data_IF_800251625817
#
_entry.id   IF_800251625817
#
_cell.length_a   1.000
_cell.length_b   1.000
_cell.length_c   1.000
_cell.angle_alpha   90.00
_cell.angle_beta   90.00
_cell.angle_gamma   90.00
#
_symmetry.space_group_name_H-M   'P 1'
#
loop_
_entity.id
_entity.type
_entity.pdbx_description
1 polymer ?
#
# COMPACT_ATOMS: atom_id res chain seq x y z
N UNK A 1 -11.65 -17.31 -12.60
CA UNK A 1 -11.60 -18.58 -12.42
C UNK A 1 -11.85 -19.07 -11.01
N UNK A 2 -13.05 -19.45 -10.38
CA UNK A 2 -12.56 -19.89 -8.52
C UNK A 2 -11.77 -20.53 -8.43
N UNK A 3 -10.89 -19.95 -6.87
CA UNK A 3 -10.49 -20.97 -6.41
C UNK A 3 -10.54 -22.46 -5.92
N UNK A 4 -12.17 -22.83 -5.93
CA UNK A 4 -12.60 -24.12 -5.89
C UNK A 4 -12.71 -25.11 -7.70
N UNK A 5 -12.75 -24.17 -8.33
CA UNK A 5 -12.62 -24.99 -9.84
C UNK A 5 -10.74 -25.12 -10.44
N UNK A 6 -9.99 -23.97 -9.77
CA UNK A 6 -8.77 -24.23 -10.04
C UNK A 6 -8.23 -25.64 -9.31
N UNK A 7 -8.62 -25.85 -7.60
CA UNK A 7 -8.54 -26.75 -7.15
C UNK A 7 -8.53 -28.01 -7.08
N UNK A 8 -9.98 -27.85 -7.82
CA UNK A 8 -10.73 -29.20 -8.41
C UNK A 8 -9.98 -30.21 -9.38
N UNK A 9 -9.49 -28.99 -10.60
CA UNK A 9 -8.49 -29.06 -12.00
C UNK A 9 -7.30 -29.73 -11.32
N UNK A 10 -6.60 -29.25 -10.06
CA UNK A 10 -5.27 -29.81 -9.82
C UNK A 10 -5.53 -30.90 -9.29
N UNK A 11 -6.25 -31.36 -8.44
CA UNK A 11 -6.76 -32.90 -7.80
C UNK A 11 -7.33 -33.74 -9.04
N UNK A 12 -7.55 -33.41 -10.22
CA UNK A 12 -7.25 -34.10 -11.25
C UNK A 12 -6.54 -34.38 -11.86
N UNK A 13 -5.21 -33.60 -12.20
CA UNK A 13 -4.12 -33.29 -12.60
C UNK A 13 -3.06 -33.16 -12.27
N UNK A 14 -2.61 -34.59 -11.15
CA UNK A 14 -1.56 -34.77 -10.34
C UNK A 14 -0.58 -34.47 -10.82
N UNK A 15 0.16 -35.16 -11.93
CA UNK A 15 1.33 -34.47 -12.68
C UNK A 15 1.39 -32.87 -12.67
N UNK A 16 0.57 -31.55 -12.59
CA UNK A 16 0.20 -30.34 -13.06
C UNK A 16 0.68 -29.81 -11.73
N UNK A 17 0.95 -30.37 -9.97
CA UNK A 17 1.58 -29.73 -9.16
C UNK A 17 2.59 -31.00 -8.23
N UNK A 18 3.09 -30.13 -7.89
CA UNK A 18 4.18 -30.72 -6.65
C UNK A 18 3.74 -30.86 -5.72
N UNK A 19 3.19 -31.59 -5.11
CA UNK A 19 2.95 -31.68 -3.38
C UNK A 19 1.04 -32.05 -3.44
N UNK A 20 0.84 -31.41 -2.08
CA UNK A 20 -0.51 -31.37 -1.85
C UNK A 20 -0.62 -29.79 -2.84
N UNK A 21 -2.01 -30.03 -3.53
CA UNK A 21 -2.70 -29.01 -4.25
C UNK A 21 -2.81 -27.62 -3.68
N UNK A 22 -3.76 -28.39 -2.16
CA UNK A 22 -4.63 -26.88 -1.47
C UNK A 22 -3.38 -26.02 -0.96
N UNK A 23 -2.49 -27.02 -0.27
CA UNK A 23 -0.92 -26.17 0.12
C UNK A 23 -0.45 -25.00 -0.49
N UNK A 24 -0.07 -25.91 -1.65
CA UNK A 24 0.28 -25.38 -2.96
C UNK A 24 -0.47 -23.96 -2.79
N UNK A 25 -1.61 -23.83 -3.43
CA UNK A 25 -2.42 -22.91 -3.79
C UNK A 25 -2.80 -22.26 -2.91
N UNK A 26 -2.60 -22.25 -1.74
CA UNK A 26 -2.71 -21.40 -0.43
C UNK A 26 -1.38 -20.77 -0.26
N UNK A 27 -0.33 -21.18 -0.73
CA UNK A 27 0.83 -20.57 -0.55
C UNK A 27 1.12 -19.11 -1.67
N UNK A 28 0.48 -19.34 -3.15
CA UNK A 28 0.38 -19.10 -4.25
C UNK A 28 -0.45 -17.47 -3.51
N UNK A 29 -1.53 -18.01 -3.18
CA UNK A 29 -2.73 -16.76 -3.31
C UNK A 29 -2.11 -15.87 -1.83
N UNK A 30 -1.67 -16.79 -0.70
CA UNK A 30 -0.87 -15.64 0.79
C UNK A 30 0.43 -14.87 -0.44
N UNK A 31 1.44 -15.16 -0.93
CA UNK A 31 2.51 -14.87 -1.54
C UNK A 31 1.73 -13.75 -2.90
N UNK A 32 0.92 -13.66 -3.55
CA UNK A 32 0.13 -13.00 -4.11
C UNK A 32 -0.35 -11.64 -3.40
N UNK A 33 -1.34 -12.33 -2.40
CA UNK A 33 -2.13 -10.87 -1.97
C UNK A 33 -0.88 -10.18 -0.42
N UNK A 34 0.54 -10.67 -0.02
CA UNK A 34 1.42 -10.54 0.69
C UNK A 34 2.10 -9.30 -0.44
N UNK A 35 2.06 -9.77 -1.16
CA UNK A 35 3.10 -8.70 -2.29
C UNK A 35 2.26 -7.55 -2.77
N UNK A 36 0.77 -7.70 -2.72
CA UNK A 36 0.03 -6.82 -3.31
C UNK A 36 0.15 -5.78 -2.35
N UNK A 37 -0.49 -6.34 -0.98
CA UNK A 37 -0.37 -5.37 0.26
C UNK A 37 0.54 -4.78 0.61
N UNK A 38 2.18 -5.19 0.18
CA UNK A 38 3.54 -4.39 0.46
C UNK A 38 3.51 -3.25 -0.98
N UNK A 39 3.18 -3.55 -1.90
CA UNK A 39 3.51 -2.69 -3.21
C UNK A 39 2.44 -1.80 -2.84
N UNK A 40 0.62 -1.88 -2.69
CA UNK A 40 0.04 -0.96 -2.07
C UNK A 40 0.58 0.58 -1.15
N UNK A 41 1.44 0.07 -0.11
CA UNK A 41 2.24 0.93 0.36
C UNK A 41 3.35 1.67 0.24
N UNK A 42 3.95 0.44 -0.81
CA UNK A 42 5.25 1.47 -1.40
C UNK A 42 4.58 2.33 -2.12
N UNK A 43 3.80 1.96 -3.15
CA UNK A 43 2.96 3.41 -4.10
C UNK A 43 2.43 4.89 -3.04
N UNK A 44 2.28 4.41 -1.87
CA UNK A 44 1.29 5.49 -0.65
C UNK A 44 2.31 6.04 -0.81
N UNK A 45 3.71 5.65 -0.23
CA UNK A 45 4.81 6.11 -0.51
C UNK A 45 5.36 7.31 -1.27
N UNK A 46 5.68 6.81 -2.07
CA UNK A 46 5.68 7.44 -3.69
C UNK A 46 5.41 8.20 -4.18
N UNK A 47 3.82 8.52 -3.77
CA UNK A 47 2.95 9.50 -3.58
C UNK A 47 3.56 11.02 -2.32
N UNK A 48 3.36 10.24 -1.23
CA UNK A 48 3.82 10.90 -0.20
C UNK A 48 6.00 11.87 -0.86
N UNK A 49 6.67 11.23 -1.03
CA UNK A 49 7.83 11.80 -1.74
C UNK A 49 7.66 12.35 -2.61
N UNK A 50 6.56 12.43 -3.84
CA UNK A 50 6.38 13.26 -4.62
C UNK A 50 6.03 15.15 -4.49
N UNK A 51 4.60 14.29 -3.21
CA UNK A 51 4.44 15.59 -2.52
C UNK A 51 5.56 16.19 -1.25
N UNK A 52 6.16 15.86 -1.19
CA UNK A 52 7.67 16.11 -0.58
C UNK A 52 8.17 17.02 -1.07
N UNK A 53 8.97 16.71 -2.49
CA UNK A 53 9.49 17.32 -3.35
C UNK A 53 8.88 18.89 -3.99
N UNK A 54 7.48 18.42 -4.21
CA UNK A 54 6.82 19.71 -4.50
C UNK A 54 6.99 20.14 -3.64
N UNK A 55 6.42 20.20 -2.15
CA UNK A 55 6.24 21.47 -1.21
C UNK A 55 7.50 22.11 -0.83
N UNK A 56 9.13 20.95 -0.99
CA UNK A 56 10.72 21.51 -0.81
C UNK A 56 10.64 22.58 -2.17
N UNK A 57 9.78 22.96 -3.23
CA UNK A 57 10.15 23.69 -4.28
C UNK A 57 9.20 24.90 -4.58
N UNK A 58 8.09 25.02 -3.42
CA UNK A 58 7.26 25.77 -3.25
C UNK A 58 7.72 27.03 -2.43
N UNK A 59 6.74 28.35 -2.49
CA UNK A 59 7.11 29.61 -1.35
C UNK A 59 6.83 28.86 -0.20
N UNK A 60 7.39 29.52 0.95
CA UNK A 60 6.90 29.23 2.31
C UNK A 60 5.70 29.29 2.96
N UNK A 61 4.87 30.03 1.89
CA UNK A 61 3.28 30.02 2.21
C UNK A 61 3.26 31.05 3.26
N UNK A 62 1.64 30.67 3.42
CA UNK A 62 1.39 31.40 5.11
C UNK A 62 1.53 30.96 6.11
N UNK A 63 2.01 31.52 7.81
CA UNK A 63 2.11 31.11 8.76
C UNK A 63 0.86 30.26 9.48
N UNK A 64 0.96 29.31 9.61
CA UNK A 64 -0.16 28.40 10.47
C UNK A 64 0.19 27.47 11.40
N UNK A 65 -0.93 27.19 12.05
CA UNK A 65 -0.49 26.38 13.92
C UNK A 65 -0.57 24.76 12.75
N UNK A 66 0.70 24.17 13.45
CA UNK A 66 0.50 22.89 12.86
C UNK A 66 -0.23 21.78 13.39
N UNK A 67 -1.18 21.96 14.24
CA UNK A 67 -2.03 20.79 14.25
C UNK A 67 -3.28 21.18 12.79
N UNK A 68 -3.52 22.56 12.71
CA UNK A 68 -4.45 22.68 11.46
C UNK A 68 -3.64 22.16 10.06
N UNK A 69 -2.14 22.58 9.98
CA UNK A 69 -1.76 22.05 9.22
C UNK A 69 -1.34 20.29 8.80
N UNK A 70 -1.33 19.89 10.01
CA UNK A 70 -1.22 18.50 9.94
C UNK A 70 -2.62 17.58 9.74
N UNK A 71 -3.82 18.68 10.31
CA UNK A 71 -5.02 17.82 9.41
C UNK A 71 -5.66 18.41 8.07
N UNK A 72 -5.28 19.53 7.97
CA UNK A 72 -5.58 19.98 6.25
C UNK A 72 -4.52 18.69 5.38
N UNK A 73 -3.41 18.82 5.54
CA UNK A 73 -2.61 18.16 4.62
C UNK A 73 -2.84 16.45 4.55
N UNK A 74 -3.11 16.01 5.75
CA UNK A 74 -3.13 14.29 5.71
C UNK A 74 -4.96 14.56 4.69
N UNK A 75 -5.95 15.20 5.16
CA UNK A 75 -7.26 15.46 4.63
C UNK A 75 -7.16 15.14 3.25
N UNK A 76 -6.05 16.33 2.50
CA UNK A 76 -6.10 16.35 1.07
C UNK A 76 -5.06 15.11 0.72
N UNK A 77 -4.22 15.03 1.33
CA UNK A 77 -2.87 13.64 0.83
C UNK A 77 -4.28 12.40 1.04
N UNK A 78 -4.71 12.12 1.76
CA UNK A 78 -5.43 10.78 1.76
C UNK A 78 -7.28 11.22 0.68
N UNK A 79 -7.65 12.29 0.12
CA UNK A 79 -8.32 12.52 -0.97
C UNK A 79 -7.61 12.51 -2.39
N UNK A 80 -6.39 12.35 -2.40
CA UNK A 80 -5.72 12.43 -3.36
C UNK A 80 -5.41 10.77 -3.86
N UNK A 81 -5.10 10.28 -2.64
CA UNK A 81 -4.87 8.88 -2.82
C UNK A 81 -6.22 7.95 -2.96
N UNK A 82 -7.44 8.58 -2.81
CA UNK A 82 -8.38 8.13 -3.40
C UNK A 82 -8.79 8.16 -4.56
N UNK A 83 -7.97 9.47 -5.55
CA UNK A 83 -8.48 9.24 -6.94
C UNK A 83 -6.99 8.81 -7.57
N UNK A 84 -5.90 8.16 -7.26
CA UNK A 84 -4.74 7.67 -7.32
C UNK A 84 -4.97 5.94 -6.93
N UNK A 85 -5.58 5.45 -6.78
CA UNK A 85 -5.92 4.29 -6.27
C UNK A 85 -5.01 3.60 -7.64
N UNK A 86 -3.84 2.62 -7.68
CA UNK A 86 -3.39 2.12 -8.47
C UNK A 86 -4.28 1.06 -9.11
N UNK A 87 -3.57 0.40 -10.35
CA UNK A 87 -3.79 -0.50 -11.01
C UNK A 87 -3.03 -1.55 -10.90
N UNK A 88 -3.41 -3.25 -10.53
CA UNK A 88 -2.39 -4.33 -10.22
C UNK A 88 -1.98 -4.45 -11.91
N UNK A 89 -0.26 -3.74 -11.86
CA UNK A 89 0.31 -3.49 -13.37
C UNK A 89 1.69 -4.13 -12.99
N UNK A 90 1.20 -5.80 -13.68
CA UNK A 90 2.73 -6.40 -13.41
C UNK A 90 2.35 -7.92 -14.17
N UNK A 91 3.28 -9.05 -14.22
CA UNK A 91 3.20 -10.21 -14.51
C UNK A 91 2.48 -10.91 -13.47
N UNK A 92 1.59 -11.75 -13.56
CA UNK A 92 0.94 -12.67 -12.53
C UNK A 92 2.51 -13.13 -11.75
N UNK A 93 3.89 -13.79 -12.84
CA UNK A 93 4.55 -14.32 -12.07
C UNK A 93 5.64 -13.45 -11.14
N UNK A 94 5.56 -12.19 -10.81
CA UNK A 94 5.73 -11.36 -10.23
C UNK A 94 5.51 -11.24 -8.94
N UNK A 95 4.10 -11.80 -8.64
CA UNK A 95 3.33 -11.66 -7.68
C UNK A 95 3.63 -12.75 -6.31
N UNK A 96 3.57 -14.06 -6.85
CA UNK A 96 4.30 -15.22 -6.45
C UNK A 96 5.73 -15.80 -6.19
N UNK A 97 5.95 -16.19 -4.67
CA UNK A 97 7.18 -16.19 -5.26
C UNK A 97 7.76 -17.66 -6.36
N UNK A 98 9.20 -17.76 -6.87
CA UNK A 98 9.58 -18.62 -7.45
C UNK A 98 9.59 -20.03 -7.35
N UNK A 99 9.61 -19.49 -5.90
CA UNK A 99 9.53 -21.63 -5.63
C UNK A 99 8.27 -21.72 -5.05
N UNK A 100 7.22 -21.11 -4.59
CA UNK A 100 6.09 -21.55 -5.22
C UNK A 100 5.37 -21.59 -6.63
N UNK A 101 5.54 -20.85 -7.24
CA UNK A 101 5.56 -20.80 -8.62
C UNK A 101 6.21 -22.25 -9.63
N UNK A 102 7.36 -22.46 -8.85
CA UNK A 102 8.29 -24.21 -9.40
C UNK A 102 7.71 -25.11 -9.28
N UNK A 103 6.51 -25.28 -8.00
CA UNK A 103 5.72 -26.54 -7.48
C UNK A 103 4.65 -26.88 -8.52
N UNK A 104 4.30 -25.91 -9.19
CA UNK A 104 3.24 -25.59 -10.91
C UNK A 104 3.70 -25.86 -12.05
N UNK A 105 3.58 -27.21 -13.26
CA UNK A 105 3.52 -27.41 -14.10
C UNK A 105 3.23 -26.24 -15.14
N UNK A 106 3.47 -26.11 -16.58
CA UNK A 106 3.33 -24.64 -16.99
C UNK A 106 2.12 -24.70 -17.54
N UNK A 107 1.11 -25.93 -17.63
CA UNK A 107 -0.20 -25.48 -17.70
C UNK A 107 -1.10 -25.10 -16.65
N UNK A 108 -0.62 -25.71 -15.47
CA UNK A 108 -1.64 -25.07 -13.79
C UNK A 108 -0.70 -23.56 -13.75
N UNK A 109 0.34 -23.42 -14.13
CA UNK A 109 0.69 -21.30 -14.17
C UNK A 109 0.02 -20.81 -15.51
N UNK A 110 -0.73 -20.84 -16.44
CA UNK A 110 -1.32 -20.18 -17.42
C UNK A 110 -2.47 -20.27 -16.83
N UNK A 111 -3.22 -21.47 -15.87
CA UNK A 111 -4.48 -21.56 -15.49
C UNK A 111 -4.78 -20.52 -14.41
N UNK A 112 -3.46 -20.40 -13.01
CA UNK A 112 -2.88 -19.47 -12.24
C UNK A 112 -3.13 -18.14 -12.30
N UNK A 113 -2.38 -17.68 -13.47
CA UNK A 113 -2.29 -16.25 -13.85
C UNK A 113 -3.37 -15.12 -13.80
N UNK A 114 -4.60 -15.85 -13.98
CA UNK A 114 -5.69 -15.18 -14.14
C UNK A 114 -6.05 -15.36 -12.63
N UNK A 115 -5.90 -16.01 -11.96
CA UNK A 115 -6.51 -15.72 -10.48
C UNK A 115 -5.94 -15.43 -9.91
N UNK A 116 -4.34 -15.55 -9.86
CA UNK A 116 -3.69 -14.92 -8.88
C UNK A 116 -3.55 -13.34 -8.95
N UNK A 117 -3.96 -12.81 -10.60
CA UNK A 117 -4.14 -11.57 -10.48
C UNK A 117 -5.40 -10.58 -10.23
N UNK A 118 -6.48 -12.00 -10.04
CA UNK A 118 -7.56 -11.51 -9.61
C UNK A 118 -7.33 -10.95 -7.85
N UNK A 119 -7.17 -11.99 -7.37
CA UNK A 119 -6.50 -11.92 -5.80
C UNK A 119 -5.87 -10.70 -5.37
N UNK A 120 -4.86 -10.47 -6.02
CA UNK A 120 -3.97 -9.68 -5.59
C UNK A 120 -4.24 -8.04 -5.98
N UNK A 121 -5.75 -8.15 -7.45
CA UNK A 121 -6.19 -6.72 -7.19
C UNK A 121 -7.48 -6.48 -6.75
N UNK A 122 -8.18 -7.27 -5.77
CA UNK A 122 -8.73 -7.58 -4.51
C UNK A 122 -7.92 -7.35 -3.09
N UNK A 123 -6.90 -7.66 -3.41
CA UNK A 123 -6.09 -7.48 -1.99
C UNK A 123 -5.64 -6.10 -1.91
N UNK A 124 -4.78 -5.59 -2.81
CA UNK A 124 -4.19 -4.08 -3.55
C UNK A 124 -4.94 -3.12 -3.04
N UNK A 125 -6.47 -3.51 -3.74
CA UNK A 125 -7.80 -2.41 -3.20
C UNK A 125 -8.38 -2.67 -2.15
N UNK A 126 -8.41 -3.62 -1.49
CA UNK A 126 -8.58 -3.75 0.08
C UNK A 126 -7.65 -2.68 0.88
N UNK A 127 -6.32 -3.20 0.82
CA UNK A 127 -5.15 -2.19 1.20
C UNK A 127 -5.28 -0.77 0.82
N UNK A 128 -5.33 -0.27 -0.50
CA UNK A 128 -5.30 0.93 -1.07
C UNK A 128 -6.16 1.66 -0.03
N UNK A 129 -7.43 0.98 0.31
CA UNK A 129 -8.78 1.96 1.34
C UNK A 129 -8.13 2.07 2.56
N UNK A 130 -7.33 0.72 3.01
CA UNK A 130 -6.56 1.09 4.49
C UNK A 130 -5.57 2.14 4.57
N UNK A 131 -4.78 2.40 3.33
CA UNK A 131 -3.63 3.33 2.96
C UNK A 131 -4.55 4.82 3.31
N UNK A 132 -5.74 5.15 2.91
CA UNK A 132 -6.48 6.15 2.77
C UNK A 132 -7.35 6.59 3.90
N UNK A 133 -7.52 5.28 5.04
CA UNK A 133 -7.97 5.42 6.18
C UNK A 133 -7.23 5.63 7.18
N UNK A 134 -6.01 5.13 7.10
CA UNK A 134 -4.95 5.71 8.07
C UNK A 134 -4.12 6.86 7.58
N UNK A 135 -4.02 7.45 6.30
CA UNK A 135 -3.45 8.67 6.09
C UNK A 135 -4.16 9.53 6.53
N UNK A 136 -5.45 9.82 6.90
CA UNK A 136 -6.69 10.55 7.26
C UNK A 136 -6.87 10.45 8.56
N UNK A 137 -6.99 9.38 9.00
CA UNK A 137 -6.46 9.39 10.63
C UNK A 137 -5.21 9.57 11.24
N UNK A 138 -4.12 10.15 10.30
CA UNK A 138 -2.80 10.00 11.12
C UNK A 138 -2.71 11.28 11.37
N UNK A 139 -3.15 12.53 10.58
CA UNK A 139 -3.16 13.68 11.05
C UNK A 139 -3.51 13.87 12.92
N UNK A 140 -4.51 13.41 13.61
CA UNK A 140 -5.04 13.35 14.42
C UNK A 140 -4.21 12.37 15.51
N UNK A 141 -3.89 11.64 15.35
CA UNK A 141 -2.60 10.90 15.44
C UNK A 141 -1.43 11.80 16.35
N UNK A 142 -1.02 12.30 14.95
CA UNK A 142 0.23 12.92 15.31
C UNK A 142 0.37 13.47 16.40
N UNK A 143 -0.59 14.77 16.51
CA UNK A 143 -1.34 15.58 17.36
C UNK A 143 -1.06 15.00 18.71
N UNK A 144 -1.90 13.81 18.68
CA UNK A 144 -1.95 13.17 20.35
C UNK A 144 -0.39 12.83 20.39
N UNK A 145 -0.21 12.53 20.13
CA UNK A 145 1.47 11.84 20.29
C UNK A 145 2.21 12.86 20.70
N UNK A 146 2.08 14.17 20.30
CA UNK A 146 3.18 15.42 20.60
C UNK A 146 3.78 16.01 19.42
N UNK A 147 3.68 14.84 18.65
CA UNK A 147 4.62 14.91 17.08
C UNK A 147 4.36 16.51 16.83
N UNK A 148 2.95 16.89 16.51
CA UNK A 148 2.90 18.34 16.17
C UNK A 148 2.13 19.69 16.96
N UNK A 149 2.91 20.63 17.35
CA UNK A 149 2.34 22.00 17.80
C UNK A 149 1.23 21.88 18.08
N UNK A 150 0.51 22.06 19.33
CA UNK A 150 -1.07 22.43 19.47
C UNK A 150 -0.90 23.68 19.84
N UNK A 151 -0.01 24.49 20.51
CA UNK A 151 0.16 26.01 20.81
C UNK A 151 0.46 26.32 19.50
N UNK A 152 -1.05 27.50 19.69
CA UNK A 152 -1.21 28.76 18.88
C UNK A 152 -0.56 30.11 18.98
N UNK A 153 0.22 30.09 19.43
CA UNK A 153 0.66 31.45 19.83
C UNK A 153 1.46 31.94 18.47
N UNK A 154 2.03 33.40 18.65
CA UNK A 154 2.32 34.04 17.31
C UNK A 154 3.47 34.12 16.76
N UNK A 155 4.66 33.67 18.17
CA UNK A 155 6.20 33.19 18.42
C UNK A 155 6.25 31.92 17.81
N UNK A 156 4.81 30.74 17.93
CA UNK A 156 4.92 29.30 17.22
C UNK A 156 5.00 29.60 15.82
N UNK A 157 4.24 29.84 15.28
CA UNK A 157 3.56 30.30 13.97
C UNK A 157 4.37 29.31 12.97
N UNK A 158 4.90 28.22 12.77
CA UNK A 158 5.45 27.84 11.27
C UNK A 158 5.12 27.80 10.16
N UNK A 159 5.91 28.15 8.89
CA UNK A 159 5.51 28.55 8.00
C UNK A 159 4.88 26.96 7.61
N UNK A 160 3.81 27.29 7.00
CA UNK A 160 2.70 25.93 6.38
C UNK A 160 3.70 25.18 5.43
N UNK A 161 4.83 25.06 4.65
CA UNK A 161 5.04 24.49 3.74
C UNK A 161 6.24 24.13 4.22
N UNK A 162 6.83 24.34 5.46
CA UNK A 162 7.90 23.12 6.36
C UNK A 162 7.14 22.56 7.55
N UNK A 163 5.94 22.97 7.61
CA UNK A 163 5.15 21.40 8.45
C UNK A 163 4.82 20.77 7.56
N UNK A 164 4.19 21.03 6.53
CA UNK A 164 3.73 20.12 5.46
C UNK A 164 5.18 18.98 5.06
N UNK A 165 6.15 19.96 4.45
CA UNK A 165 7.22 19.10 3.86
C UNK A 165 7.77 17.77 5.77
N UNK A 166 7.55 17.88 6.62
CA UNK A 166 7.70 17.10 7.96
C UNK A 166 6.90 16.08 7.64
N UNK A 167 5.16 16.89 7.49
CA UNK A 167 4.33 15.87 7.42
C UNK A 167 4.58 14.47 6.18
N UNK A 168 4.53 15.18 5.31
CA UNK A 168 5.51 14.06 4.00
C UNK A 168 6.28 13.41 4.21
N UNK A 169 6.97 13.52 4.80
CA UNK A 169 8.72 12.85 5.08
C UNK A 169 8.20 11.91 6.52
N UNK A 170 7.24 11.79 7.62
CA UNK A 170 6.01 10.79 8.39
C UNK A 170 5.79 10.08 7.74
N UNK A 171 4.56 10.49 6.91
CA UNK A 171 3.74 9.54 6.53
C UNK A 171 4.43 8.69 4.80
N UNK A 172 6.08 9.25 4.53
CA UNK A 172 6.58 8.15 3.50
C UNK A 172 7.18 7.21 4.87
N UNK A 173 7.95 7.08 5.80
CA UNK A 173 8.35 6.52 7.11
C UNK A 173 7.28 5.83 7.02
N UNK A 174 6.25 6.01 8.12
CA UNK A 174 4.91 5.17 8.53
C UNK A 174 4.54 4.16 7.30
N UNK A 175 4.70 4.58 5.90
CA UNK A 175 3.99 3.65 4.65
C UNK A 175 5.62 2.63 4.60
N UNK A 176 6.46 3.15 4.77
CA UNK A 176 7.44 1.99 4.56
C UNK A 176 7.64 0.81 5.81
N UNK A 177 7.27 1.23 7.02
CA UNK A 177 6.99 0.50 8.20
C UNK A 177 6.12 -0.17 7.98
N UNK A 178 4.47 -0.06 7.37
CA UNK A 178 3.38 -0.61 7.23
C UNK A 178 4.32 -1.67 6.04
N UNK A 179 4.58 -1.64 4.78
CA UNK A 179 5.12 -1.95 3.50
C UNK A 179 6.23 -3.43 4.58
N UNK A 180 6.86 -2.77 5.03
CA UNK A 180 7.90 -4.21 5.98
C UNK A 180 6.92 -5.55 6.80
N UNK A 181 5.79 -4.23 7.47
CA UNK A 181 5.11 -4.88 8.24
C UNK A 181 4.07 -6.43 7.47
N UNK A 182 3.90 -6.21 6.56
CA UNK A 182 3.58 -7.16 5.55
C UNK A 182 4.26 -7.90 4.81
N UNK A 183 5.29 -7.87 4.57
CA UNK A 183 6.41 -8.78 3.86
C UNK A 183 6.87 -10.10 4.50
#
# INVERSE_FOLDING_TARGET
>A
MRREEILDWLRSHREAVRGDPDEVLGRAEHDARRHAAEQAWLHAKRIAERELAGWKQRSLGSHAAENTVALEFCHDLARELRQLEPQVDGDAESLVEPATLGAFAQEARDLLRGWVREVAGEEEHRVWEEVVRFTHARGKSLIREGAMSTASGWEETHWYTETAVRLAAILAHDYEERARSVS
#
